data_IF_540682575807
#
_entry.id   IF_540682575807
#
_cell.length_a   1.000
_cell.length_b   1.000
_cell.length_c   1.000
_cell.angle_alpha   90.00
_cell.angle_beta   90.00
_cell.angle_gamma   90.00
#
_symmetry.space_group_name_H-M   'P 1'
#
loop_
_entity.id
_entity.type
_entity.pdbx_description
1 polymer ?
#
# COMPACT_ATOMS: atom_id res chain seq x y z
N UNK A 1 -49.03 28.19 -1.43
CA UNK A 1 -48.44 27.50 -0.69
C UNK A 1 -48.28 25.65 -0.95
N UNK A 2 -46.78 25.39 -1.22
CA UNK A 2 -46.63 23.94 -1.17
C UNK A 2 -45.36 23.27 -1.58
N UNK A 3 -45.03 23.25 -0.18
CA UNK A 3 -43.49 22.96 0.02
C UNK A 3 -43.00 21.41 -0.60
N UNK A 4 -42.31 21.50 -1.89
CA UNK A 4 -41.84 20.29 -2.55
C UNK A 4 -40.60 19.70 -1.73
N UNK A 5 -40.85 18.29 -1.57
CA UNK A 5 -39.95 17.39 -0.44
C UNK A 5 -38.35 17.49 -1.33
N UNK A 6 -37.14 18.05 -1.44
CA UNK A 6 -35.83 17.87 -1.93
C UNK A 6 -36.04 16.22 -1.23
N UNK A 7 -35.17 15.68 -2.79
CA UNK A 7 -34.67 14.52 -2.95
C UNK A 7 -33.15 14.19 -2.42
N UNK A 8 -33.14 13.20 -1.01
CA UNK A 8 -31.37 13.32 -0.90
C UNK A 8 -30.91 12.63 -1.55
N UNK A 9 -29.43 12.98 -2.13
CA UNK A 9 -28.71 11.73 -2.90
C UNK A 9 -28.33 10.80 -1.97
N UNK A 10 -28.85 9.78 -2.27
CA UNK A 10 -27.85 8.60 -1.21
C UNK A 10 -26.59 8.24 -1.85
N UNK A 11 -25.30 8.98 -1.61
CA UNK A 11 -24.39 8.87 -1.81
C UNK A 11 -24.09 7.11 -1.27
N UNK A 12 -23.60 6.49 -1.89
CA UNK A 12 -23.62 4.54 -1.50
C UNK A 12 -21.90 4.46 -0.93
N UNK A 13 -21.98 4.48 0.60
CA UNK A 13 -21.23 4.25 1.82
C UNK A 13 -20.19 2.82 1.01
N UNK A 14 -19.27 3.01 1.03
CA UNK A 14 -18.35 1.76 0.63
C UNK A 14 -18.65 0.60 2.36
N UNK A 15 -18.47 -0.54 1.81
CA UNK A 15 -19.32 -1.86 3.24
C UNK A 15 -18.27 -1.66 3.98
N UNK A 16 -18.58 -1.17 5.29
CA UNK A 16 -17.61 -1.19 6.54
C UNK A 16 -17.04 -2.27 6.33
N UNK A 17 -15.74 -2.44 6.06
CA UNK A 17 -15.25 -3.69 6.18
C UNK A 17 -15.15 -3.95 7.68
N UNK A 18 -15.27 -5.30 8.05
CA UNK A 18 -14.70 -5.45 9.81
C UNK A 18 -13.69 -4.70 10.38
N UNK A 19 -13.79 -4.49 11.85
CA UNK A 19 -12.44 -3.86 12.25
C UNK A 19 -11.27 -4.97 12.28
N UNK A 20 -9.76 -4.47 11.51
CA UNK A 20 -8.68 -5.13 10.84
C UNK A 20 -8.60 -5.96 12.40
N UNK A 21 -8.27 -7.07 12.90
CA UNK A 21 -7.35 -8.08 13.17
C UNK A 21 -6.48 -7.14 14.38
N UNK A 22 -6.51 -7.30 15.55
CA UNK A 22 -4.99 -6.89 16.44
C UNK A 22 -3.75 -7.08 16.05
N UNK A 23 -2.91 -6.35 16.30
CA UNK A 23 -1.84 -6.73 15.76
C UNK A 23 -0.97 -7.61 16.78
N UNK A 24 -0.10 -8.76 16.26
CA UNK A 24 0.47 -9.97 16.67
C UNK A 24 1.38 -9.25 18.01
N UNK A 25 2.29 -8.31 17.50
CA UNK A 25 3.53 -7.84 18.01
C UNK A 25 2.78 -6.56 18.86
N UNK A 26 3.07 -6.10 19.89
CA UNK A 26 2.97 -4.87 20.24
C UNK A 26 4.27 -4.57 20.85
N UNK A 27 4.91 -3.10 20.55
CA UNK A 27 6.08 -2.76 20.49
C UNK A 27 6.25 -2.43 22.16
N UNK A 28 7.52 -2.60 22.84
CA UNK A 28 7.70 -2.33 23.99
C UNK A 28 8.08 -0.92 24.33
N UNK A 29 7.11 -0.52 25.38
CA UNK A 29 7.17 1.42 25.80
C UNK A 29 8.69 1.02 26.18
N UNK A 30 9.48 1.92 25.95
CA UNK A 30 10.88 2.13 26.87
C UNK A 30 10.44 3.26 27.98
N UNK A 31 11.15 2.64 29.59
CA UNK A 31 11.13 3.13 30.26
C UNK A 31 11.93 3.78 31.22
N UNK A 32 13.48 3.95 29.83
CA UNK A 32 14.64 5.11 30.52
C UNK A 32 14.98 5.22 28.83
N UNK A 33 16.04 6.12 29.48
CA UNK A 33 16.49 6.79 28.37
C UNK A 33 17.46 5.61 27.48
N UNK A 34 18.21 4.74 27.73
CA UNK A 34 18.74 3.50 27.63
C UNK A 34 17.52 2.58 26.42
N UNK A 35 16.82 2.30 27.25
CA UNK A 35 15.61 1.54 26.85
C UNK A 35 15.02 2.12 25.19
N UNK A 36 15.65 3.25 25.30
CA UNK A 36 14.94 3.68 23.81
C UNK A 36 15.84 3.47 22.38
N UNK A 37 17.26 2.93 23.16
CA UNK A 37 18.03 2.48 22.23
C UNK A 37 18.57 3.80 21.45
N UNK A 38 18.42 4.71 21.34
CA UNK A 38 19.00 6.23 20.92
C UNK A 38 20.48 6.61 22.16
N UNK A 39 20.89 7.75 21.37
CA UNK A 39 22.10 8.04 21.71
C UNK A 39 21.56 9.26 22.88
N UNK A 40 21.74 9.44 23.74
CA UNK A 40 21.37 11.01 24.80
C UNK A 40 21.45 11.88 23.87
N UNK A 41 22.16 12.37 22.75
CA UNK A 41 22.80 13.50 22.08
C UNK A 41 21.75 13.83 21.11
N UNK A 42 21.41 12.21 20.32
CA UNK A 42 20.31 12.34 19.36
C UNK A 42 19.02 13.15 20.23
N UNK A 43 18.63 12.61 20.83
CA UNK A 43 17.25 12.48 21.70
C UNK A 43 17.07 14.38 22.29
N UNK A 44 18.43 14.85 23.29
CA UNK A 44 18.29 15.91 22.98
C UNK A 44 18.40 17.42 22.15
N UNK A 45 19.05 16.67 20.91
CA UNK A 45 19.06 17.45 19.87
C UNK A 45 17.65 17.45 18.97
N UNK A 46 16.80 16.33 19.41
CA UNK A 46 15.59 16.17 18.51
C UNK A 46 14.39 16.90 19.80
N UNK A 47 14.65 17.05 21.50
CA UNK A 47 13.58 17.74 22.17
C UNK A 47 14.17 19.67 21.80
N UNK A 48 15.39 19.70 21.48
CA UNK A 48 16.11 21.25 21.04
C UNK A 48 15.20 21.90 19.67
N UNK A 49 15.28 20.72 18.98
CA UNK A 49 14.44 21.02 17.35
C UNK A 49 12.74 21.30 17.10
N UNK A 50 12.18 20.48 18.39
CA UNK A 50 10.56 20.37 18.36
C UNK A 50 10.20 21.89 19.25
N UNK A 51 11.68 22.35 19.99
CA UNK A 51 11.08 23.68 21.27
C UNK A 51 11.33 24.58 20.28
N UNK A 52 12.49 24.70 19.66
CA UNK A 52 12.81 25.52 18.28
C UNK A 52 11.54 25.91 17.53
N UNK A 53 11.02 25.35 17.09
CA UNK A 53 10.11 25.47 16.05
C UNK A 53 8.38 25.61 16.84
N UNK A 54 8.57 25.50 17.83
CA UNK A 54 7.33 25.57 18.70
C UNK A 54 7.52 26.62 19.37
N UNK A 55 8.35 27.64 19.68
CA UNK A 55 8.98 28.53 20.74
C UNK A 55 8.59 28.16 21.87
N UNK A 56 7.76 27.41 22.54
CA UNK A 56 7.31 27.40 23.78
C UNK A 56 6.03 25.92 24.58
N UNK A 57 6.85 24.42 24.73
CA UNK A 57 5.90 23.73 25.09
C UNK A 57 5.52 23.59 26.51
N UNK A 58 4.75 22.19 27.45
CA UNK A 58 5.21 22.07 28.09
C UNK A 58 5.70 20.60 27.68
N UNK A 59 6.06 20.21 29.28
CA UNK A 59 6.97 18.91 29.03
C UNK A 59 6.08 18.10 28.28
N UNK A 60 5.04 17.69 29.08
CA UNK A 60 4.00 16.98 28.61
C UNK A 60 3.59 16.94 27.10
N UNK A 61 3.35 18.37 26.60
CA UNK A 61 3.19 18.62 25.01
C UNK A 61 4.64 17.79 24.00
N UNK A 62 5.53 18.02 24.71
CA UNK A 62 6.75 17.64 23.99
C UNK A 62 7.58 16.18 23.68
N UNK A 63 7.09 15.66 25.32
CA UNK A 63 6.71 13.79 25.02
C UNK A 63 5.72 13.60 23.73
N UNK A 64 4.29 13.96 23.76
CA UNK A 64 3.55 13.54 22.74
C UNK A 64 3.97 13.79 21.19
N UNK A 65 5.04 14.96 21.57
CA UNK A 65 5.11 15.35 19.96
C UNK A 65 7.00 14.13 19.63
N UNK A 66 7.52 13.89 20.70
CA UNK A 66 8.44 12.88 20.46
C UNK A 66 8.16 11.56 20.84
N UNK A 67 6.68 11.13 21.03
CA UNK A 67 6.18 9.79 21.19
C UNK A 67 6.88 9.08 22.08
N UNK A 68 7.39 10.06 23.05
CA UNK A 68 8.55 8.91 24.28
C UNK A 68 7.38 9.48 25.78
N UNK A 69 7.44 8.58 26.49
CA UNK A 69 6.73 8.81 27.98
C UNK A 69 7.59 10.02 28.29
N UNK A 70 7.09 10.45 29.24
CA UNK A 70 7.57 11.68 30.07
C UNK A 70 8.46 10.88 31.25
N UNK A 71 8.06 10.48 32.33
CA UNK A 71 8.42 9.41 33.11
C UNK A 71 9.64 8.50 32.44
N UNK A 72 10.40 9.19 33.19
CA UNK A 72 11.70 8.55 32.84
C UNK A 72 12.36 8.21 31.42
N UNK A 73 11.82 8.90 30.88
CA UNK A 73 12.43 9.23 29.11
C UNK A 73 12.81 10.81 29.26
N UNK A 74 11.49 11.09 28.66
CA UNK A 74 11.44 12.97 28.48
C UNK A 74 11.66 13.88 29.75
N UNK A 75 11.32 13.49 30.77
CA UNK A 75 12.02 14.25 32.33
C UNK A 75 13.18 14.08 31.83
N UNK A 76 13.78 12.98 32.27
CA UNK A 76 15.39 13.11 32.15
C UNK A 76 15.93 13.82 30.60
N UNK A 77 15.59 13.83 29.50
CA UNK A 77 16.37 14.91 28.33
C UNK A 77 15.85 15.80 29.01
N UNK A 78 15.18 16.60 29.40
CA UNK A 78 15.01 17.75 29.90
C UNK A 78 15.28 18.20 31.28
N UNK A 79 15.64 17.61 32.15
CA UNK A 79 16.40 17.39 33.19
C UNK A 79 17.68 18.03 32.91
N UNK A 80 18.87 17.00 31.71
CA UNK A 80 19.93 17.05 31.15
C UNK A 80 20.00 18.87 30.55
N UNK A 81 18.96 18.93 29.63
CA UNK A 81 18.61 20.43 29.02
C UNK A 81 18.66 21.53 30.07
N UNK A 82 17.96 21.45 30.91
CA UNK A 82 18.08 22.37 31.96
C UNK A 82 19.02 22.63 32.69
N UNK A 83 19.88 21.26 33.04
CA UNK A 83 21.24 21.41 33.70
C UNK A 83 22.66 22.36 32.78
N UNK A 84 22.58 21.83 31.32
CA UNK A 84 23.60 22.30 30.52
C UNK A 84 22.77 23.74 30.04
N UNK A 85 22.13 24.52 30.89
CA UNK A 85 21.36 25.73 30.43
C UNK A 85 21.08 25.78 29.02
N UNK A 86 20.20 25.20 28.24
CA UNK A 86 19.88 24.98 27.28
C UNK A 86 18.39 25.05 27.11
N UNK A 87 17.41 24.94 28.17
CA UNK A 87 16.34 25.43 28.32
C UNK A 87 15.89 25.56 29.90
N UNK A 88 15.08 26.73 29.71
CA UNK A 88 14.91 27.58 31.02
C UNK A 88 13.28 27.22 31.40
N UNK A 89 12.75 27.22 32.33
CA UNK A 89 10.85 27.29 32.85
C UNK A 89 10.58 28.39 32.97
N UNK A 90 9.39 28.55 32.19
CA UNK A 90 8.98 30.25 32.30
C UNK A 90 7.67 29.88 32.70
N UNK A 91 7.08 29.12 33.04
CA UNK A 91 5.90 28.96 34.09
C UNK A 91 5.38 27.42 33.93
N UNK A 92 4.25 27.53 34.46
CA UNK A 92 3.31 25.92 34.57
C UNK A 92 1.84 26.21 34.28
N UNK A 93 1.21 25.43 33.49
CA UNK A 93 -0.13 25.03 33.19
C UNK A 93 -0.60 23.98 33.30
N UNK A 94 -0.99 24.12 35.12
CA UNK A 94 -1.27 23.00 35.55
C UNK A 94 -0.23 22.37 36.80
N UNK A 95 -0.83 20.93 37.25
CA UNK A 95 -0.14 20.88 38.50
C UNK A 95 0.92 19.54 37.79
N UNK A 96 2.21 19.62 38.39
CA UNK A 96 3.48 18.89 38.23
C UNK A 96 4.27 19.29 37.18
N UNK A 97 5.28 18.57 37.07
CA UNK A 97 6.47 18.63 36.14
C UNK A 97 6.12 18.77 34.85
N UNK A 98 5.37 17.91 34.37
CA UNK A 98 5.15 17.86 32.63
C UNK A 98 4.29 18.94 32.97
N UNK A 99 3.69 19.62 33.37
CA UNK A 99 2.60 21.17 33.24
C UNK A 99 4.09 22.09 32.97
N UNK A 100 5.09 21.80 33.46
CA UNK A 100 5.99 23.14 33.40
C UNK A 100 6.16 23.78 31.75
N UNK A 101 6.60 24.82 31.43
CA UNK A 101 6.81 25.06 30.15
C UNK A 101 7.97 25.53 30.04
N UNK A 102 8.81 24.85 29.26
CA UNK A 102 9.90 24.71 28.49
C UNK A 102 9.94 25.73 27.23
N UNK A 103 11.46 26.75 27.59
CA UNK A 103 11.37 27.80 26.44
C UNK A 103 12.99 27.36 25.96
N UNK A 104 13.34 28.16 24.96
CA UNK A 104 15.29 27.97 24.75
C UNK A 104 16.09 28.89 25.20
N UNK A 105 16.85 29.02 25.59
CA UNK A 105 18.11 29.83 26.14
C UNK A 105 18.47 30.19 24.70
N UNK A 106 19.33 31.58 25.09
CA UNK A 106 20.18 31.72 23.56
C UNK A 106 21.29 30.81 23.53
N UNK A 107 21.36 30.12 24.05
CA UNK A 107 22.39 29.08 24.14
C UNK A 107 21.88 27.40 23.62
N UNK A 108 20.53 27.47 23.75
CA UNK A 108 19.56 26.21 23.30
C UNK A 108 18.88 26.65 21.74
N UNK A 109 18.89 28.00 21.40
CA UNK A 109 18.73 28.55 20.88
C UNK A 109 19.53 27.94 19.19
N UNK A 110 21.13 28.56 19.45
CA UNK A 110 22.15 28.12 18.94
C UNK A 110 22.35 26.76 18.79
N UNK A 111 22.47 26.36 19.40
CA UNK A 111 22.59 24.07 20.00
C UNK A 111 21.96 23.93 18.96
N UNK A 112 20.18 24.14 18.81
CA UNK A 112 19.28 23.82 17.83
C UNK A 112 19.30 23.90 16.48
N UNK A 113 19.73 24.67 16.15
CA UNK A 113 20.51 25.74 15.11
C UNK A 113 21.40 24.85 14.18
N UNK A 114 22.40 24.47 15.04
CA UNK A 114 23.50 23.76 15.03
C UNK A 114 22.77 21.91 14.27
N UNK A 115 22.08 21.95 15.25
CA UNK A 115 21.19 20.40 14.91
C UNK A 115 20.19 20.89 13.62
N UNK A 116 19.26 21.49 13.57
CA UNK A 116 18.74 21.85 12.38
C UNK A 116 19.53 21.98 11.12
N UNK A 117 21.13 22.18 10.71
CA UNK A 117 22.24 22.23 9.80
C UNK A 117 22.69 20.91 9.95
N UNK A 118 22.55 20.03 10.52
CA UNK A 118 22.80 18.79 10.51
C UNK A 118 21.52 17.87 10.15
N UNK A 119 20.34 18.08 10.79
CA UNK A 119 18.92 17.33 9.78
C UNK A 119 17.66 18.32 10.04
N UNK A 120 17.04 18.36 9.55
CA UNK A 120 15.52 19.17 9.80
C UNK A 120 14.63 18.69 10.41
N UNK A 121 14.76 16.69 10.71
CA UNK A 121 13.76 16.25 11.08
C UNK A 121 13.75 16.69 12.53
N UNK A 122 12.44 17.00 12.56
CA UNK A 122 11.62 17.57 14.34
C UNK A 122 10.54 16.44 14.06
N UNK A 123 10.18 15.45 14.26
CA UNK A 123 9.27 14.44 14.09
C UNK A 123 9.31 13.64 15.65
N UNK A 124 8.32 12.54 15.46
CA UNK A 124 8.66 11.83 16.47
C UNK A 124 10.20 10.96 16.84
N UNK A 125 10.27 11.01 17.90
CA UNK A 125 11.55 10.44 17.95
C UNK A 125 11.93 8.91 17.20
N UNK A 126 13.19 8.57 16.29
CA UNK A 126 13.22 7.19 15.85
C UNK A 126 13.42 6.40 16.20
N UNK A 127 13.21 4.58 15.81
CA UNK A 127 13.59 3.67 16.40
C UNK A 127 15.00 3.43 15.86
N UNK A 128 15.91 2.34 16.76
CA UNK A 128 17.10 1.61 16.44
C UNK A 128 16.83 0.66 15.02
N UNK A 129 17.60 0.25 14.39
CA UNK A 129 17.44 -0.25 13.01
C UNK A 129 17.52 -1.59 13.61
N UNK A 130 17.93 -2.18 14.96
CA UNK A 130 17.67 -3.27 15.31
C UNK A 130 16.59 -3.65 16.17
N UNK A 131 15.85 -2.47 16.46
CA UNK A 131 14.31 -2.51 16.81
C UNK A 131 13.29 -2.74 15.88
N UNK A 132 13.42 -2.05 14.56
CA UNK A 132 12.76 -2.41 13.78
C UNK A 132 12.80 -3.91 13.09
N UNK A 133 13.78 -4.10 13.07
CA UNK A 133 14.04 -5.50 12.49
C UNK A 133 13.23 -6.46 13.07
N UNK A 134 13.49 -6.40 14.47
CA UNK A 134 12.65 -7.67 15.29
C UNK A 134 11.43 -7.12 15.17
N UNK A 135 10.91 -6.53 15.15
CA UNK A 135 9.08 -5.77 14.97
C UNK A 135 8.75 -6.33 13.71
N UNK A 136 9.81 -5.90 12.53
CA UNK A 136 9.07 -6.75 10.99
C UNK A 136 9.10 -8.26 10.69
N UNK A 137 10.37 -8.59 11.76
CA UNK A 137 10.06 -10.20 11.48
C UNK A 137 8.78 -10.81 12.34
N UNK A 138 8.48 -10.36 13.73
CA UNK A 138 7.66 -10.62 14.33
C UNK A 138 6.12 -10.42 13.70
N UNK A 139 5.94 -9.55 12.88
CA UNK A 139 4.63 -9.33 12.30
C UNK A 139 4.87 -9.65 10.86
N UNK A 140 5.46 -10.51 10.30
CA UNK A 140 5.53 -11.09 9.10
C UNK A 140 4.37 -12.08 8.91
N UNK A 141 4.13 -11.96 7.38
CA UNK A 141 3.28 -12.96 6.83
C UNK A 141 3.17 -13.94 6.81
N UNK A 142 4.60 -14.47 6.72
CA UNK A 142 5.49 -15.71 6.31
C UNK A 142 4.99 -16.74 7.10
N UNK A 143 4.33 -17.77 7.28
CA UNK A 143 3.50 -18.66 7.96
C UNK A 143 2.52 -18.15 8.27
N UNK A 144 1.26 -17.58 7.59
CA UNK A 144 0.01 -17.29 8.15
C UNK A 144 -0.86 -18.11 6.99
N UNK A 145 -1.40 -19.53 7.22
CA UNK A 145 -1.84 -20.47 6.45
C UNK A 145 -3.01 -19.76 6.08
N UNK A 146 -3.03 -19.72 4.73
CA UNK A 146 -3.93 -19.34 3.56
C UNK A 146 -5.05 -21.03 3.51
N UNK A 147 -6.42 -20.91 3.92
CA UNK A 147 -7.12 -22.57 2.91
C UNK A 147 -7.56 -22.18 2.06
N UNK A 148 -8.11 -23.00 1.06
CA UNK A 148 -9.26 -22.79 0.44
C UNK A 148 -10.14 -22.23 0.60
N UNK A 149 -10.59 -22.02 2.22
CA UNK A 149 -12.12 -21.89 2.50
C UNK A 149 -12.21 -20.20 2.56
N UNK A 150 -11.04 -19.81 3.16
CA UNK A 150 -10.26 -18.05 3.53
C UNK A 150 -10.16 -17.81 1.98
N UNK A 151 -9.15 -18.61 0.98
CA UNK A 151 -9.35 -17.60 -0.60
C UNK A 151 -10.44 -17.45 -1.28
N UNK A 152 -11.67 -18.85 -0.74
CA UNK A 152 -12.95 -18.58 -1.81
C UNK A 152 -13.63 -17.68 -1.17
N UNK A 153 -13.86 -16.93 0.07
CA UNK A 153 -14.56 -16.48 0.79
C UNK A 153 -13.55 -15.12 -0.12
N UNK A 154 -12.44 -14.46 0.49
CA UNK A 154 -11.39 -13.56 0.14
C UNK A 154 -11.84 -13.20 -1.63
N UNK A 155 -11.84 -14.09 -2.41
CA UNK A 155 -12.31 -13.75 -3.97
C UNK A 155 -13.74 -14.26 -3.97
N UNK A 156 -14.63 -14.27 -3.26
CA UNK A 156 -15.79 -14.46 -3.51
C UNK A 156 -16.47 -13.87 -4.63
N UNK A 157 -15.96 -12.38 -4.72
CA UNK A 157 -16.81 -11.66 -5.61
C UNK A 157 -15.99 -11.46 -6.88
N UNK A 158 -15.10 -12.06 -7.12
CA UNK A 158 -14.54 -12.54 -8.55
C UNK A 158 -14.91 -13.57 -9.15
N UNK A 159 -14.91 -13.66 -10.02
CA UNK A 159 -15.25 -15.01 -10.91
C UNK A 159 -13.96 -15.26 -11.58
N UNK A 160 -13.70 -16.30 -10.86
CA UNK A 160 -12.30 -17.10 -11.36
C UNK A 160 -12.22 -19.01 -11.29
N UNK A 161 -11.84 -19.11 -12.72
CA UNK A 161 -11.92 -20.13 -12.61
C UNK A 161 -10.82 -21.51 -11.13
N UNK A 162 -11.51 -22.77 -11.22
CA UNK A 162 -10.92 -23.15 -10.17
C UNK A 162 -9.70 -23.57 -10.37
N UNK A 163 -8.82 -23.56 -11.30
CA UNK A 163 -6.84 -23.77 -12.01
C UNK A 163 -6.43 -22.46 -11.18
N UNK A 164 -6.99 -21.34 -11.14
CA UNK A 164 -6.98 -19.81 -11.19
C UNK A 164 -6.43 -20.17 -9.57
N UNK A 165 -7.58 -20.23 -8.72
CA UNK A 165 -7.90 -20.67 -7.59
C UNK A 165 -6.96 -21.42 -6.87
N UNK A 166 -6.76 -22.51 -7.32
CA UNK A 166 -5.89 -24.13 -6.67
C UNK A 166 -4.54 -23.28 -7.09
N UNK A 167 -3.89 -22.19 -7.66
CA UNK A 167 -2.91 -21.51 -7.90
C UNK A 167 -2.10 -20.71 -6.60
N UNK A 168 -3.56 -19.81 -7.02
CA UNK A 168 -3.09 -18.49 -5.98
C UNK A 168 -2.68 -19.07 -4.61
N UNK A 169 -4.04 -19.96 -3.87
CA UNK A 169 -3.63 -20.11 -2.84
C UNK A 169 -2.10 -20.61 -2.13
N UNK A 170 -1.33 -21.82 -3.14
CA UNK A 170 -0.34 -22.05 -2.48
C UNK A 170 0.75 -21.06 -2.91
N UNK A 171 0.75 -20.45 -3.81
CA UNK A 171 1.65 -18.94 -3.71
C UNK A 171 1.32 -18.25 -2.55
N UNK A 172 0.23 -17.37 -2.38
CA UNK A 172 0.58 -16.94 -0.93
C UNK A 172 0.51 -17.66 0.32
N UNK A 173 0.59 -18.66 0.65
CA UNK A 173 1.48 -19.49 1.31
C UNK A 173 3.22 -19.51 1.59
N UNK A 174 3.73 -19.81 0.40
CA UNK A 174 4.68 -19.66 0.24
C UNK A 174 5.61 -18.44 0.92
N UNK A 175 4.39 -16.55 0.96
CA UNK A 175 5.13 -16.35 1.59
C UNK A 175 6.28 -15.26 0.29
N UNK A 176 6.52 -15.67 -0.83
CA UNK A 176 7.85 -15.02 -1.88
C UNK A 176 6.97 -14.42 -2.76
N UNK A 177 7.40 -14.14 -4.31
CA UNK A 177 6.37 -13.57 -5.20
C UNK A 177 6.09 -14.15 -6.16
N UNK A 178 4.81 -13.78 -6.68
CA UNK A 178 3.77 -13.78 -7.31
C UNK A 178 3.83 -13.43 -8.56
N UNK A 179 3.60 -14.14 -9.61
CA UNK A 179 3.76 -13.40 -11.36
C UNK A 179 2.64 -13.82 -11.96
N UNK A 180 1.19 -12.58 -12.13
CA UNK A 180 0.25 -12.92 -12.53
C UNK A 180 0.45 -11.99 -14.15
N UNK A 181 -0.28 -13.14 -15.03
CA UNK A 181 -0.02 -12.71 -16.49
C UNK A 181 -0.89 -12.83 -17.36
N UNK A 182 -1.22 -12.45 -18.17
CA UNK A 182 -2.54 -12.78 -19.07
C UNK A 182 -2.79 -11.95 -19.69
N UNK A 183 -4.05 -11.94 -20.64
CA UNK A 183 -4.47 -10.93 -21.47
C UNK A 183 -5.01 -9.77 -20.74
N UNK A 184 -5.10 -8.72 -20.73
CA UNK A 184 -5.65 -7.37 -20.58
C UNK A 184 -7.03 -7.26 -19.86
N UNK A 185 -7.47 -6.73 -19.60
CA UNK A 185 -8.78 -6.46 -18.81
C UNK A 185 -9.20 -8.02 -17.81
N UNK A 186 -8.98 -8.89 -17.72
CA UNK A 186 -9.50 -10.07 -17.14
C UNK A 186 -9.31 -10.21 -15.54
N UNK A 187 -9.02 -8.97 -14.65
CA UNK A 187 -8.71 -9.00 -13.49
C UNK A 187 -7.62 -8.98 -12.73
N UNK A 188 -6.29 -9.10 -13.47
CA UNK A 188 -5.03 -9.32 -12.17
C UNK A 188 -5.59 -8.50 -11.50
N UNK A 189 -5.04 -7.08 -11.48
CA UNK A 189 -4.87 -5.98 -10.15
C UNK A 189 -6.59 -6.43 -9.54
N UNK A 190 -7.18 -6.78 -9.96
CA UNK A 190 -8.44 -7.03 -9.02
C UNK A 190 -8.06 -8.26 -8.30
N UNK A 191 -7.39 -9.27 -8.84
CA UNK A 191 -6.59 -10.47 -8.05
C UNK A 191 -5.55 -10.25 -6.76
N UNK A 192 -4.76 -9.03 -7.26
CA UNK A 192 -3.83 -8.45 -6.33
C UNK A 192 -4.48 -7.76 -5.30
N UNK A 193 -5.67 -6.89 -5.82
CA UNK A 193 -6.06 -6.33 -4.98
C UNK A 193 -6.60 -7.01 -3.67
N UNK A 194 -7.28 -8.28 -3.92
CA UNK A 194 -8.48 -9.16 -3.10
C UNK A 194 -7.29 -9.92 -2.22
N UNK A 195 -6.14 -10.57 -2.86
CA UNK A 195 -5.14 -10.66 -2.25
C UNK A 195 -4.31 -9.87 -0.83
N UNK A 196 -3.73 -8.45 -1.11
CA UNK A 196 -3.94 -7.69 -0.41
C UNK A 196 -4.82 -7.26 1.05
N UNK A 197 -5.61 -6.96 0.20
CA UNK A 197 -7.48 -6.36 1.03
C UNK A 197 -7.87 -7.50 2.06
N UNK A 198 -8.36 -8.87 1.46
CA UNK A 198 -8.67 -10.01 1.75
C UNK A 198 -8.15 -10.94 2.61
N UNK A 199 -6.75 -10.79 2.18
CA UNK A 199 -6.10 -12.16 2.64
C UNK A 199 -4.93 -11.80 3.66
N UNK A 200 -4.41 -10.55 3.45
CA UNK A 200 -3.42 -9.88 4.60
C UNK A 200 -4.32 -9.06 5.05
N UNK A 201 -5.45 -9.27 5.89
CA UNK A 201 -6.36 -8.42 6.34
C UNK A 201 -5.53 -8.44 8.08
N UNK A 202 -6.15 -7.30 8.68
CA UNK A 202 -5.12 -7.05 10.14
C UNK A 202 -4.00 -5.79 9.62
N UNK A 203 -3.86 -5.58 10.73
CA UNK A 203 -3.02 -4.27 11.48
C UNK A 203 -1.26 -4.53 11.66
N UNK A 204 -0.68 -4.07 11.46
CA UNK A 204 0.14 -4.15 11.70
C UNK A 204 1.30 -2.15 12.71
N UNK A 205 1.87 -2.82 13.35
CA UNK A 205 2.93 -1.33 13.56
C UNK A 205 4.46 -1.47 13.09
N UNK A 206 4.20 -0.12 12.38
CA UNK A 206 5.43 0.31 11.91
C UNK A 206 5.66 1.84 12.42
N UNK A 207 7.19 1.90 12.49
CA UNK A 207 7.66 3.26 13.31
C UNK A 207 7.28 4.51 12.35
N UNK A 208 7.44 5.77 13.08
CA UNK A 208 7.45 6.96 11.76
C UNK A 208 8.54 7.01 11.51
N UNK A 209 9.79 6.62 11.97
CA UNK A 209 11.06 6.89 11.94
C UNK A 209 12.22 5.78 12.30
N UNK A 210 12.76 5.06 11.41
CA UNK A 210 14.55 4.43 12.05
C UNK A 210 15.54 5.63 11.96
N UNK A 211 16.21 4.92 12.59
CA UNK A 211 17.92 5.29 12.76
C UNK A 211 18.72 5.01 12.46
N UNK A 212 19.58 4.82 11.68
CA UNK A 212 21.07 4.39 10.88
C UNK A 212 22.24 5.51 10.98
N UNK A 213 23.15 4.55 11.33
CA UNK A 213 24.56 5.61 11.58
C UNK A 213 24.21 7.10 11.60
N UNK A 214 23.74 7.68 12.67
CA UNK A 214 23.40 9.39 12.45
C UNK A 214 22.42 9.92 11.71
N UNK A 215 21.66 9.18 10.90
CA UNK A 215 20.86 9.41 9.89
C UNK A 215 19.27 9.21 10.30
N UNK A 216 18.11 9.49 9.92
CA UNK A 216 16.98 9.27 10.23
C UNK A 216 16.28 9.22 9.02
N UNK A 217 15.88 7.99 8.36
CA UNK A 217 14.87 7.51 7.41
C UNK A 217 13.75 7.30 8.00
N UNK A 218 12.93 8.37 7.33
CA UNK A 218 11.64 8.23 7.57
C UNK A 218 10.82 7.24 6.88
N UNK A 219 10.08 6.29 7.26
CA UNK A 219 9.09 5.66 6.98
C UNK A 219 7.35 5.21 6.53
N UNK A 220 7.16 6.16 7.79
CA UNK A 220 5.37 6.28 8.10
C UNK A 220 5.51 7.73 7.19
N UNK A 221 4.46 7.54 6.12
CA UNK A 221 3.72 8.87 5.06
C UNK A 221 2.33 8.75 5.18
N UNK A 222 1.38 9.25 5.05
CA UNK A 222 -0.09 9.66 5.04
C UNK A 222 -0.67 8.98 3.42
N UNK A 223 0.33 8.94 2.71
CA UNK A 223 0.25 8.87 1.03
C UNK A 223 -0.14 6.92 0.88
N UNK A 224 1.08 6.57 1.94
CA UNK A 224 1.14 4.94 1.67
C UNK A 224 0.81 3.66 2.59
N UNK A 225 0.58 4.75 3.88
CA UNK A 225 -0.27 3.93 4.82
C UNK A 225 -1.21 4.43 5.76
N UNK A 226 -2.61 3.54 6.38
CA UNK A 226 -3.65 4.36 6.71
C UNK A 226 -3.47 3.62 8.07
N UNK A 227 -3.74 4.94 9.13
CA UNK A 227 -3.34 4.59 10.40
C UNK A 227 -5.09 4.16 11.18
N UNK A 228 -5.16 2.91 12.13
CA UNK A 228 -6.39 2.36 12.54
C UNK A 228 -6.96 3.32 13.17
N UNK A 229 -8.48 3.53 12.99
CA UNK A 229 -9.16 4.58 14.04
C UNK A 229 -8.68 3.91 15.15
N UNK A 230 -9.03 5.62 16.31
CA UNK A 230 -8.90 4.92 17.55
C UNK A 230 -7.60 4.75 18.09
N UNK A 231 -6.33 4.95 17.29
CA UNK A 231 -5.54 4.99 17.97
C UNK A 231 -4.61 6.40 18.83
N UNK A 232 -5.83 6.83 19.53
CA UNK A 232 -5.16 8.19 20.48
C UNK A 232 -4.19 7.15 21.87
N UNK A 233 -3.27 7.95 22.01
CA UNK A 233 -1.41 7.80 23.02
C UNK A 233 -2.55 7.33 24.03
N UNK A 234 -2.94 6.87 25.27
CA UNK A 234 -3.03 6.64 26.32
C UNK A 234 -4.13 6.06 26.99
N UNK A 235 -5.72 6.08 25.76
CA UNK A 235 -6.70 5.31 26.26
C UNK A 235 -6.89 3.99 25.12
N UNK A 236 -6.51 2.81 25.66
CA UNK A 236 -7.73 1.51 25.60
C UNK A 236 -8.25 0.94 26.72
N UNK A 237 -8.90 0.45 26.59
CA UNK A 237 -9.88 -0.20 27.89
C UNK A 237 -9.21 -0.76 28.85
N UNK A 238 -8.98 -1.17 29.65
CA UNK A 238 -9.10 -1.90 30.96
C UNK A 238 -7.36 -2.82 31.19
N UNK A 239 -7.52 -3.58 30.18
CA UNK A 239 -6.34 -4.33 30.67
C UNK A 239 -5.44 -4.40 29.03
N UNK A 240 -4.51 -3.58 28.77
CA UNK A 240 -3.48 -3.67 27.68
C UNK A 240 -2.25 -3.27 27.81
N UNK A 241 -1.16 -3.82 27.65
CA UNK A 241 0.13 -3.01 27.78
C UNK A 241 0.54 -1.96 27.00
N UNK A 242 0.90 -1.07 27.61
CA UNK A 242 1.01 0.56 26.76
C UNK A 242 2.04 0.09 25.17
N UNK A 243 1.67 0.27 24.36
CA UNK A 243 2.48 0.07 23.29
C UNK A 243 3.31 1.17 23.01
N UNK A 244 4.42 1.22 22.76
CA UNK A 244 5.60 2.57 22.18
C UNK A 244 4.65 3.47 21.10
N UNK A 245 4.60 4.24 21.73
CA UNK A 245 4.27 5.57 20.71
C UNK A 245 5.00 5.90 19.14
N UNK A 246 6.00 5.87 19.33
CA UNK A 246 7.22 5.68 17.93
C UNK A 246 6.86 4.60 16.54
N UNK A 247 5.81 3.71 17.33
CA UNK A 247 5.29 2.86 16.28
C UNK A 247 3.76 3.43 16.33
N UNK A 248 3.11 3.54 15.42
CA UNK A 248 2.02 3.49 14.66
C UNK A 248 1.39 2.61 13.92
N UNK A 249 -0.08 2.08 14.78
CA UNK A 249 -1.10 0.65 14.32
C UNK A 249 -1.37 1.37 12.80
N UNK A 250 -0.67 0.20 11.70
CA UNK A 250 -1.50 1.30 10.78
C UNK A 250 -2.28 -0.20 9.93
N UNK A 251 -3.46 -0.36 9.26
CA UNK A 251 -3.56 -1.55 8.18
C UNK A 251 -2.33 -1.88 7.43
N UNK A 252 -2.68 -3.51 7.00
CA UNK A 252 -1.32 -3.91 6.28
C UNK A 252 -1.29 -3.35 4.77
N UNK A 253 0.09 -2.81 4.64
CA UNK A 253 0.44 -1.86 3.32
C UNK A 253 0.02 -2.54 2.40
N UNK A 254 -0.63 -1.87 1.64
CA UNK A 254 -0.70 -2.37 -0.01
C UNK A 254 -0.35 -1.32 -0.86
N UNK A 255 0.87 -1.26 -1.05
CA UNK A 255 0.89 -0.21 -2.27
C UNK A 255 1.02 -1.00 -3.41
N UNK A 256 1.11 0.21 -4.36
CA UNK A 256 1.00 -0.03 -6.17
C UNK A 256 2.14 0.69 -6.36
N UNK A 257 2.60 0.31 -7.94
CA UNK A 257 3.59 1.35 -8.43
C UNK A 257 2.85 0.42 -10.18
N UNK A 258 2.96 1.39 -11.00
CA UNK A 258 2.83 0.90 -12.34
C UNK A 258 4.00 1.59 -13.19
N UNK A 259 3.37 2.08 -14.54
CA UNK A 259 4.36 2.54 -15.23
C UNK A 259 5.40 3.42 -15.05
N UNK A 260 5.14 4.17 -13.96
CA UNK A 260 6.07 5.67 -13.18
C UNK A 260 7.01 4.82 -11.94
N UNK A 261 7.46 3.44 -12.08
CA UNK A 261 8.29 2.98 -11.46
C UNK A 261 9.52 3.09 -11.85
N UNK A 262 9.91 3.75 -10.54
CA UNK A 262 11.53 3.62 -11.27
C UNK A 262 12.32 3.20 -10.38
N UNK A 263 14.04 2.50 -10.86
CA UNK A 263 14.96 2.29 -9.83
C UNK A 263 15.36 2.93 -8.48
N UNK A 264 15.21 4.28 -8.65
CA UNK A 264 15.61 5.35 -7.44
C UNK A 264 14.69 5.27 -6.10
N UNK A 265 13.44 4.33 -6.69
CA UNK A 265 12.39 4.81 -5.87
C UNK A 265 12.68 3.03 -5.04
N UNK A 266 13.35 2.36 -5.45
CA UNK A 266 13.66 1.40 -4.34
C UNK A 266 14.87 1.78 -3.89
N UNK A 267 15.71 2.68 -3.55
CA UNK A 267 16.78 3.04 -3.12
C UNK A 267 16.05 4.06 -2.13
N UNK A 268 17.33 4.02 -1.11
CA UNK A 268 16.55 5.37 0.05
C UNK A 268 16.86 6.87 -1.01
N UNK A 269 16.31 7.64 -0.20
CA UNK A 269 15.98 9.13 -1.08
C UNK A 269 16.70 9.96 -0.19
N UNK A 270 17.97 10.58 -0.69
CA UNK A 270 18.15 11.77 0.29
C UNK A 270 17.93 13.36 -0.03
N UNK A 271 17.44 13.56 0.50
CA UNK A 271 17.13 15.11 0.48
C UNK A 271 18.01 16.03 1.34
N UNK A 272 18.31 16.58 0.32
CA UNK A 272 19.45 17.57 0.55
C UNK A 272 18.83 19.31 1.52
N UNK A 273 17.91 19.73 1.46
CA UNK A 273 17.27 20.85 2.09
C UNK A 273 16.95 20.09 3.21
N UNK A 274 16.35 19.06 3.49
CA UNK A 274 15.99 18.31 5.07
C UNK A 274 17.38 17.49 5.62
N UNK A 275 17.77 16.85 4.59
CA UNK A 275 18.80 16.19 5.43
C UNK A 275 18.43 15.14 6.00
N UNK A 276 17.44 14.27 5.92
CA UNK A 276 16.89 12.89 6.68
C UNK A 276 16.41 12.13 5.11
N UNK A 277 16.28 10.90 5.08
CA UNK A 277 15.83 9.71 3.99
C UNK A 277 14.58 9.41 3.98
N UNK A 278 14.00 9.41 2.91
CA UNK A 278 12.79 8.71 2.59
C UNK A 278 12.54 7.35 2.67
N UNK A 279 12.10 6.83 3.13
CA UNK A 279 12.10 4.72 3.03
C UNK A 279 11.79 4.40 1.51
N UNK A 280 12.49 3.96 0.69
CA UNK A 280 12.17 3.19 -0.75
C UNK A 280 10.63 2.47 -0.88
N UNK A 281 10.34 2.10 -1.40
CA UNK A 281 8.47 1.83 -1.59
C UNK A 281 8.36 0.38 -0.99
N UNK A 282 9.77 -0.85 -1.31
CA UNK A 282 9.12 -1.92 -0.50
C UNK A 282 9.74 -1.89 1.56
N UNK A 283 10.57 -1.23 1.52
CA UNK A 283 10.42 -0.71 2.87
C UNK A 283 9.29 -0.44 3.59
N UNK A 284 8.48 0.76 2.78
CA UNK A 284 7.04 0.89 3.28
C UNK A 284 6.13 -0.38 3.31
N UNK A 285 5.83 -0.95 2.00
CA UNK A 285 5.30 -2.08 1.89
C UNK A 285 5.33 -3.35 3.06
N UNK A 286 6.03 -3.25 3.62
CA UNK A 286 7.26 -4.35 4.61
C UNK A 286 5.85 -4.96 5.21
N UNK A 287 5.81 -6.01 5.45
CA UNK A 287 4.45 -6.76 6.23
C UNK A 287 3.26 -6.66 5.76
N UNK A 288 3.17 -6.09 4.38
CA UNK A 288 2.53 -5.98 3.76
C UNK A 288 2.33 -6.86 1.84
N UNK A 289 1.87 -5.72 1.14
CA UNK A 289 1.78 -6.34 -0.65
C UNK A 289 2.27 -4.74 -0.68
N UNK A 290 3.22 -5.66 -2.13
CA UNK A 290 3.86 -4.27 -3.12
C UNK A 290 3.87 -5.42 -4.25
N UNK A 291 2.17 -4.36 -5.14
CA UNK A 291 2.36 -4.72 -6.50
C UNK A 291 2.76 -4.09 -7.30
N UNK A 292 3.72 -4.75 -8.93
CA UNK A 292 3.72 -3.77 -9.81
C UNK A 292 2.77 -3.97 -10.93
N UNK A 293 1.80 -2.99 -11.12
CA UNK A 293 1.27 -3.07 -11.94
C UNK A 293 2.05 -2.90 -13.56
N UNK A 294 1.21 -3.12 -14.58
CA UNK A 294 1.79 -3.37 -16.10
C UNK A 294 3.69 -3.53 -16.06
N UNK A 295 3.78 -4.43 -15.65
CA UNK A 295 5.39 -5.17 -15.20
C UNK A 295 5.61 -5.30 -16.92
N UNK A 296 6.87 -4.52 -17.34
CA UNK A 296 7.45 -4.46 -18.99
C UNK A 296 6.49 -3.32 -19.51
N UNK A 297 6.19 -2.28 -19.24
CA UNK A 297 6.01 -1.39 -19.55
C UNK A 297 6.44 0.16 -18.71
N UNK A 298 7.50 -0.49 -17.68
CA UNK A 298 8.10 1.14 -16.99
C UNK A 298 9.08 1.38 -18.14
N UNK A 299 9.30 2.95 -17.26
CA UNK A 299 10.25 2.95 -18.18
C UNK A 299 11.82 2.52 -17.76
N UNK A 300 11.62 1.90 -16.64
CA UNK A 300 13.00 1.09 -16.27
C UNK A 300 12.75 -0.83 -17.04
N UNK A 301 13.99 -1.11 -17.36
CA UNK A 301 13.41 -2.18 -18.13
C UNK A 301 13.47 -3.56 -16.90
N UNK A 302 12.96 -3.93 -17.09
CA UNK A 302 12.15 -5.38 -16.10
C UNK A 302 13.55 -6.09 -15.79
N UNK A 303 14.33 -6.64 -16.54
CA UNK A 303 15.24 -6.80 -15.87
C UNK A 303 15.87 -6.30 -15.29
N UNK A 304 16.15 -5.03 -14.75
CA UNK A 304 17.27 -4.09 -13.88
C UNK A 304 16.00 -4.08 -12.44
N UNK A 305 14.99 -4.44 -12.71
CA UNK A 305 13.77 -4.50 -11.38
C UNK A 305 14.12 -5.55 -10.56
N UNK A 306 14.50 -6.68 -11.49
CA UNK A 306 13.87 -8.43 -10.93
C UNK A 306 15.92 -7.91 -10.94
N UNK A 307 16.97 -8.05 -11.32
CA UNK A 307 18.49 -7.91 -10.58
C UNK A 307 18.45 -7.18 -9.15
N UNK A 308 17.75 -6.15 -9.17
CA UNK A 308 17.64 -5.20 -7.72
C UNK A 308 16.92 -6.23 -6.58
N UNK A 309 15.99 -7.25 -6.91
CA UNK A 309 15.39 -7.91 -6.11
C UNK A 309 15.81 -9.43 -5.82
N UNK A 310 16.77 -9.73 -6.48
CA UNK A 310 17.61 -11.46 -6.47
C UNK A 310 17.48 -11.74 -4.75
N UNK A 311 18.30 -10.86 -4.08
CA UNK A 311 18.99 -11.05 -2.91
C UNK A 311 17.49 -11.28 -1.79
N UNK A 312 16.93 -9.67 -2.13
CA UNK A 312 15.75 -9.12 -1.19
C UNK A 312 14.47 -10.80 -1.51
N UNK A 313 14.20 -11.24 -2.50
CA UNK A 313 13.38 -12.68 -3.14
C UNK A 313 13.94 -13.52 -2.39
N UNK A 314 15.65 -13.90 -2.54
CA UNK A 314 16.11 -15.02 -2.32
C UNK A 314 16.50 -15.15 -0.55
N UNK A 315 16.71 -14.39 0.30
CA UNK A 315 17.28 -14.46 1.51
C UNK A 315 16.02 -13.33 2.06
N UNK A 316 15.34 -12.88 1.82
CA UNK A 316 14.43 -12.05 2.49
C UNK A 316 15.11 -11.15 2.89
N UNK A 317 16.00 -10.37 2.93
CA UNK A 317 16.95 -9.40 3.07
C UNK A 317 16.91 -8.35 2.25
N UNK A 318 16.70 -7.00 2.38
CA UNK A 318 17.37 -5.91 1.45
C UNK A 318 18.53 -5.07 1.72
N UNK A 319 19.47 -4.41 1.35
CA UNK A 319 20.65 -3.95 1.32
C UNK A 319 20.73 -2.35 1.17
N UNK A 320 19.78 -1.91 1.77
CA UNK A 320 20.46 -0.29 1.68
C UNK A 320 21.76 0.18 1.23
N UNK A 321 22.14 1.70 1.04
CA UNK A 321 23.15 2.55 1.24
C UNK A 321 22.95 3.63 1.27
N UNK A 322 23.66 4.46 2.68
CA UNK A 322 23.27 5.49 2.83
C UNK A 322 24.65 6.60 2.24
N UNK A 323 24.39 7.32 1.63
CA UNK A 323 25.22 8.04 1.05
C UNK A 323 26.57 8.71 1.49
N UNK A 324 27.13 8.19 2.41
CA UNK A 324 28.01 8.17 3.22
C UNK A 324 29.01 6.59 3.01
N UNK A 325 28.08 6.19 1.47
CA UNK A 325 28.36 4.74 1.38
C UNK A 325 28.39 3.30 2.37
N UNK A 326 28.09 3.73 3.34
CA UNK A 326 27.83 2.56 4.58
C UNK A 326 26.31 1.54 4.29
N UNK A 327 26.92 0.71 4.38
CA UNK A 327 25.43 -0.62 3.52
C UNK A 327 25.33 -1.42 4.90
N UNK A 328 23.50 -1.36 4.79
CA UNK A 328 22.55 -2.14 5.71
C UNK A 328 22.04 -3.13 5.64
N UNK A 329 21.75 -3.81 6.16
CA UNK A 329 20.19 -4.79 5.80
C UNK A 329 18.84 -4.58 6.71
N UNK A 330 18.07 -4.41 6.17
CA UNK A 330 17.02 -4.01 6.50
C UNK A 330 16.11 -5.92 6.29
N UNK A 331 14.55 -6.20 6.88
CA UNK A 331 14.19 -7.48 6.42
C UNK A 331 13.13 -7.28 5.51
N UNK A 332 12.78 -8.26 4.57
CA UNK A 332 12.38 -7.70 3.57
C UNK A 332 10.64 -8.57 3.72
N UNK A 333 9.85 -8.10 3.87
CA UNK A 333 8.71 -8.90 4.61
C UNK A 333 7.50 -8.74 3.41
N UNK A 334 7.63 -7.66 2.47
CA UNK A 334 6.76 -7.68 1.52
C UNK A 334 6.42 -8.70 0.68
N UNK A 335 5.16 -8.86 0.59
CA UNK A 335 4.63 -9.99 -0.73
C UNK A 335 4.59 -9.23 -1.58
N UNK A 336 5.76 -9.63 -3.01
CA UNK A 336 5.77 -9.05 -4.33
C UNK A 336 4.87 -9.85 -5.40
N UNK A 337 4.13 -9.13 -5.71
CA UNK A 337 2.76 -9.16 -6.83
C UNK A 337 3.65 -8.39 -8.23
N UNK A 338 3.80 -9.16 -9.17
CA UNK A 338 4.36 -8.84 -10.71
C UNK A 338 2.80 -8.73 -11.50
N UNK A 339 2.47 -7.92 -11.78
CA UNK A 339 1.10 -7.88 -13.24
C UNK A 339 1.49 -7.38 -14.47
N UNK A 340 1.23 -8.05 -14.99
CA UNK A 340 1.08 -7.92 -16.83
C UNK A 340 0.82 -8.68 -17.41
N UNK A 341 0.26 -7.66 -18.78
CA UNK A 341 -0.12 -8.13 -20.07
C UNK A 341 0.73 -9.21 -21.06
N UNK A 342 1.83 -8.99 -20.75
CA UNK A 342 3.16 -9.47 -21.74
C UNK A 342 3.28 -11.29 -21.45
N UNK A 343 3.59 -11.94 -22.28
CA UNK A 343 3.91 -12.91 -21.83
C UNK A 343 5.60 -13.20 -21.02
N UNK A 344 5.46 -13.83 -19.66
CA UNK A 344 6.60 -13.69 -18.86
C UNK A 344 7.93 -14.36 -19.55
N UNK A 345 7.73 -15.05 -20.98
CA UNK A 345 9.31 -15.13 -21.74
C UNK A 345 9.48 -13.75 -22.42
N UNK A 346 8.83 -12.81 -23.07
CA UNK A 346 8.74 -11.80 -23.41
C UNK A 346 9.66 -10.94 -22.98
N UNK A 347 9.63 -10.62 -21.56
CA UNK A 347 10.17 -9.93 -20.23
C UNK A 347 11.54 -10.33 -20.16
N UNK A 348 11.81 -11.62 -19.49
CA UNK A 348 13.40 -11.79 -19.16
C UNK A 348 13.73 -13.11 -19.41
N UNK A 349 14.63 -13.60 -19.06
CA UNK A 349 15.48 -15.08 -19.80
C UNK A 349 15.02 -16.01 -18.62
N UNK A 350 15.46 -17.31 -19.28
CA UNK A 350 14.85 -18.36 -18.44
C UNK A 350 15.38 -18.42 -16.69
N UNK A 351 16.27 -17.88 -16.19
CA UNK A 351 17.16 -18.05 -15.12
C UNK A 351 16.44 -16.76 -14.59
N UNK A 352 15.95 -15.46 -14.82
CA UNK A 352 14.93 -15.06 -14.01
C UNK A 352 13.69 -15.56 -13.48
N UNK A 353 12.89 -16.45 -14.61
CA UNK A 353 12.10 -16.88 -14.71
C UNK A 353 11.48 -18.05 -13.27
N UNK A 354 12.85 -18.52 -13.31
CA UNK A 354 13.27 -19.45 -12.13
C UNK A 354 12.73 -18.66 -10.64
N UNK A 355 13.27 -17.64 -10.47
CA UNK A 355 13.84 -16.97 -9.35
C UNK A 355 11.74 -16.69 -9.10
N UNK A 356 11.21 -16.30 -9.88
CA UNK A 356 9.61 -16.12 -9.69
C UNK A 356 8.67 -17.67 -9.51
N UNK A 357 8.87 -18.05 -8.21
CA UNK A 357 7.96 -19.54 -8.36
C UNK A 357 6.68 -19.69 -9.01
N UNK A 358 6.18 -18.41 -8.86
CA UNK A 358 4.61 -18.84 -8.74
C UNK A 358 4.25 -17.93 -9.85
N UNK A 359 3.93 -18.74 -10.84
CA UNK A 359 3.80 -18.18 -12.37
C UNK A 359 2.20 -18.35 -12.77
N UNK A 360 0.92 -17.39 -12.08
CA UNK A 360 -0.33 -17.48 -12.50
C UNK A 360 -0.60 -16.76 -13.79
N UNK A 361 -1.50 -17.72 -14.59
CA UNK A 361 -1.93 -17.33 -15.55
C UNK A 361 -3.38 -17.07 -15.59
N UNK A 362 -4.36 -15.41 -15.51
CA UNK A 362 -5.45 -14.89 -15.74
C UNK A 362 -5.88 -15.21 -17.22
N UNK A 363 -6.49 -16.45 -17.44
CA UNK A 363 -6.61 -16.30 -18.77
C UNK A 363 -8.21 -15.41 -19.46
N UNK A 364 -8.73 -15.27 -20.26
CA UNK A 364 -9.82 -15.25 -21.05
C UNK A 364 -11.07 -15.94 -20.12
N UNK A 365 -12.05 -15.25 -19.48
CA UNK A 365 -13.64 -16.39 -19.10
C UNK A 365 -14.03 -17.18 -20.56
N UNK A 366 -14.38 -18.42 -19.68
CA UNK A 366 -14.99 -19.30 -20.36
C UNK A 366 -16.84 -18.42 -20.73
N UNK A 367 -17.40 -18.74 -21.68
CA UNK A 367 -18.82 -18.54 -21.95
C UNK A 367 -19.72 -18.36 -20.57
N UNK A 368 -19.34 -19.79 -19.87
CA UNK A 368 -20.24 -19.42 -18.15
C UNK A 368 -19.92 -18.67 -17.44
N UNK A 369 -18.45 -18.79 -17.15
CA UNK A 369 -18.07 -17.57 -16.40
C UNK A 369 -18.03 -16.04 -16.85
N UNK A 370 -18.23 -16.24 -18.06
CA UNK A 370 -18.52 -14.34 -18.37
C UNK A 370 -20.18 -13.72 -18.11
N UNK A 371 -20.73 -15.48 -18.42
CA UNK A 371 -22.26 -15.37 -17.87
C UNK A 371 -22.39 -14.88 -16.86
N UNK A 372 -21.75 -15.01 -15.59
CA UNK A 372 -22.09 -14.68 -14.33
C UNK A 372 -21.03 -13.51 -14.09
N UNK A 373 -20.26 -12.93 -14.50
CA UNK A 373 -19.54 -11.60 -14.55
C UNK A 373 -20.54 -10.86 -15.11
N UNK A 374 -20.99 -10.99 -16.31
CA UNK A 374 -22.47 -10.26 -16.76
C UNK A 374 -23.28 -10.05 -16.07
N UNK A 375 -24.20 -11.24 -15.36
CA UNK A 375 -25.19 -11.03 -14.44
C UNK A 375 -24.83 -10.23 -13.22
N UNK A 376 -23.54 -10.12 -12.59
CA UNK A 376 -23.22 -9.45 -11.37
C UNK A 376 -22.85 -8.10 -11.23
N UNK A 377 -22.10 -7.31 -12.78
CA UNK A 377 -22.40 -6.12 -13.18
C UNK A 377 -23.43 -5.78 -13.70
N UNK A 378 -24.83 -6.55 -14.40
CA UNK A 378 -25.95 -6.09 -14.15
C UNK A 378 -26.61 -5.52 -13.07
N UNK A 379 -26.33 -6.84 -12.04
CA UNK A 379 -27.27 -6.45 -10.83
C UNK A 379 -26.35 -5.49 -9.84
N UNK A 380 -25.56 -5.11 -9.94
CA UNK A 380 -24.30 -4.36 -9.12
C UNK A 380 -24.50 -2.70 -9.80
N UNK A 381 -25.22 -2.55 -11.20
CA UNK A 381 -25.36 -1.69 -11.95
C UNK A 381 -27.27 -1.02 -11.69
N UNK A 382 -27.81 -2.09 -11.24
CA UNK A 382 -29.49 -1.68 -11.57
C UNK A 382 -29.53 -1.95 -12.43
N UNK A 383 -29.09 -2.86 -13.49
CA UNK A 383 -29.76 -3.08 -14.96
C UNK A 383 -30.10 -4.44 -15.06
N UNK A 384 -31.75 -4.28 -15.01
CA UNK A 384 -31.96 -5.92 -15.00
C UNK A 384 -31.56 -6.95 -16.35
N UNK A 385 -31.10 -8.20 -15.68
CA UNK A 385 -30.65 -8.87 -16.50
C UNK A 385 -31.33 -9.77 -17.17
N UNK A 386 -31.01 -10.22 -18.66
CA UNK A 386 -31.73 -10.72 -19.52
C UNK A 386 -31.00 -11.85 -20.44
N UNK A 387 -30.96 -13.26 -20.42
CA UNK A 387 -29.70 -14.44 -20.60
C UNK A 387 -29.94 -14.27 -22.48
N UNK A 388 -30.81 -13.90 -22.85
CA UNK A 388 -31.44 -13.99 -24.29
C UNK A 388 -30.77 -13.00 -24.81
N UNK A 389 -30.91 -11.80 -24.39
CA UNK A 389 -30.16 -10.53 -24.46
C UNK A 389 -28.74 -10.80 -24.33
N UNK A 390 -27.97 -11.44 -23.61
CA UNK A 390 -26.91 -11.86 -23.43
C UNK A 390 -26.28 -12.65 -24.76
N UNK A 391 -27.29 -13.93 -25.01
CA UNK A 391 -26.83 -14.71 -26.07
C UNK A 391 -27.02 -14.11 -27.22
N UNK A 392 -27.63 -12.87 -27.55
CA UNK A 392 -27.45 -12.09 -28.47
C UNK A 392 -26.02 -11.40 -29.08
N UNK A 393 -26.14 -10.96 -27.82
CA UNK A 393 -24.51 -10.19 -27.11
C UNK A 393 -23.30 -11.61 -28.12
N UNK A 394 -23.26 -12.41 -27.50
CA UNK A 394 -22.21 -13.28 -27.40
C UNK A 394 -22.47 -13.98 -29.32
N UNK A 395 -23.31 -13.90 -29.63
CA UNK A 395 -23.73 -14.36 -31.05
C UNK A 395 -23.09 -13.51 -32.23
N UNK A 396 -23.69 -12.09 -32.02
CA UNK A 396 -23.29 -10.56 -33.08
C UNK A 396 -21.98 -10.17 -32.49
N UNK A 397 -21.57 -10.24 -31.48
CA UNK A 397 -20.74 -8.85 -31.57
C UNK A 397 -19.48 -10.06 -30.77
N UNK A 398 -19.58 -11.38 -30.39
CA UNK A 398 -18.08 -11.93 -30.45
C UNK A 398 -18.20 -13.31 -31.08
N UNK A 399 -18.96 -14.12 -31.33
CA UNK A 399 -18.72 -15.18 -32.57
C UNK A 399 -18.42 -15.07 -33.60
N UNK A 400 -19.44 -14.12 -34.29
CA UNK A 400 -19.66 -13.72 -35.55
C UNK A 400 -18.14 -12.87 -35.82
N UNK A 401 -17.88 -11.92 -35.00
CA UNK A 401 -16.39 -11.66 -35.22
C UNK A 401 -15.44 -11.59 -34.78
N UNK A 402 -15.36 -12.87 -34.42
CA UNK A 402 -14.21 -13.99 -34.15
C UNK A 402 -13.28 -12.84 -32.60
N UNK A 403 -14.19 -12.07 -31.76
CA UNK A 403 -13.72 -11.64 -30.25
C UNK A 403 -13.55 -12.30 -29.45
N UNK A 404 -12.25 -12.16 -28.53
CA UNK A 404 -12.22 -12.79 -27.22
C UNK A 404 -13.45 -12.27 -26.31
N UNK A 405 -13.72 -12.94 -25.27
CA UNK A 405 -14.25 -13.11 -24.08
C UNK A 405 -13.32 -12.15 -23.50
N UNK A 406 -13.64 -10.91 -23.03
CA UNK A 406 -12.64 -10.37 -22.06
C UNK A 406 -13.69 -10.32 -20.51
N UNK A 407 -13.19 -9.84 -19.20
CA UNK A 407 -14.42 -10.21 -18.41
C UNK A 407 -14.45 -8.61 -17.90
N UNK A 408 -13.61 -7.42 -18.40
CA UNK A 408 -14.04 -5.75 -18.45
C UNK A 408 -15.00 -5.58 -19.25
N UNK A 409 -14.90 -6.28 -20.67
CA UNK A 409 -16.33 -6.16 -21.30
C UNK A 409 -17.47 -6.15 -20.71
N UNK A 410 -17.85 -6.56 -19.81
CA UNK A 410 -19.10 -6.73 -19.29
C UNK A 410 -19.19 -5.59 -18.40
N UNK A 411 -18.39 -5.04 -17.44
CA UNK A 411 -18.53 -3.39 -16.82
C UNK A 411 -18.46 -2.61 -17.76
N UNK A 412 -17.58 -2.64 -18.93
CA UNK A 412 -17.69 -1.19 -19.84
C UNK A 412 -18.44 -1.63 -20.93
N UNK A 413 -19.34 -2.36 -21.55
CA UNK A 413 -20.60 -2.53 -22.19
C UNK A 413 -21.73 -2.40 -21.02
N UNK A 414 -21.61 -2.28 -19.99
CA UNK A 414 -22.96 -1.88 -19.21
C UNK A 414 -22.55 -0.73 -19.11
N UNK A 415 -21.54 0.21 -18.79
CA UNK A 415 -21.26 1.43 -18.48
C UNK A 415 -21.84 2.32 -19.89
N UNK A 416 -21.86 2.03 -21.05
CA UNK A 416 -22.04 2.38 -22.35
C UNK A 416 -23.44 1.64 -22.37
N UNK A 417 -24.05 1.15 -22.10
CA UNK A 417 -25.57 0.77 -21.61
C UNK A 417 -25.86 2.11 -21.04
N UNK A 418 -25.51 2.28 -20.05
CA UNK A 418 -26.33 3.42 -18.62
C UNK A 418 -25.59 4.70 -19.67
N UNK A 419 -24.80 5.15 -20.13
CA UNK A 419 -24.62 6.71 -20.67
C UNK A 419 -25.13 6.57 -21.58
N UNK A 420 -25.88 5.67 -22.91
CA UNK A 420 -26.36 5.42 -23.93
C UNK A 420 -27.88 6.06 -23.49
N UNK A 421 -28.82 5.26 -22.60
CA UNK A 421 -30.06 5.43 -21.96
C UNK A 421 -30.06 6.12 -21.20
N UNK A 422 -29.11 7.33 -20.23
CA UNK A 422 -28.86 8.63 -19.92
C UNK A 422 -28.83 9.29 -20.86
N UNK A 423 -28.45 9.35 -22.22
CA UNK A 423 -28.36 10.34 -22.94
C UNK A 423 -29.75 10.74 -23.62
N UNK A 424 -30.74 9.48 -23.92
CA UNK A 424 -31.62 9.35 -24.21
C UNK A 424 -33.15 8.91 -23.49
N UNK A 425 -32.72 9.67 -22.45
CA UNK A 425 -33.63 9.71 -21.26
C UNK A 425 -34.49 8.94 -20.94
N UNK A 426 -33.97 7.12 -21.35
CA UNK A 426 -34.77 5.68 -21.16
C UNK A 426 -34.10 5.04 -19.81
N UNK A 427 -34.98 4.77 -19.22
CA UNK A 427 -34.08 3.11 -18.23
C UNK A 427 -33.28 2.52 -18.91
N UNK A 428 -32.21 2.04 -18.57
CA UNK A 428 -31.16 0.80 -19.00
C UNK A 428 -31.72 -0.21 -18.62
N UNK A 429 -31.59 -1.00 -19.93
CA UNK A 429 -32.37 -2.24 -20.46
C UNK A 429 -31.12 -2.72 -21.48
N UNK A 430 -30.78 -4.37 -20.89
CA UNK A 430 -30.28 -4.97 -21.92
C UNK A 430 -31.16 -5.10 -23.13
N UNK A 431 -31.72 -4.38 -24.00
CA UNK A 431 -32.60 -4.34 -24.99
C UNK A 431 -31.29 -4.39 -26.23
N UNK A 432 -32.06 -4.93 -27.55
CA UNK A 432 -30.98 -5.16 -28.70
C UNK A 432 -30.56 -3.70 -29.07
N UNK A 433 -31.17 -2.51 -29.07
CA UNK A 433 -30.65 -1.47 -29.66
C UNK A 433 -29.74 -0.43 -28.77
N UNK A 434 -29.64 -0.80 -27.33
CA UNK A 434 -28.70 -0.57 -26.48
C UNK A 434 -27.67 -1.21 -26.66
N UNK A 435 -27.75 -2.56 -26.75
CA UNK A 435 -26.56 -3.77 -26.80
C UNK A 435 -25.64 -3.27 -28.15
N UNK A 436 -26.54 -2.82 -28.93
CA UNK A 436 -26.17 -2.70 -30.43
C UNK A 436 -24.97 -1.47 -30.74
N UNK A 437 -25.62 -0.38 -30.03
CA UNK A 437 -24.90 1.17 -30.04
C UNK A 437 -24.14 0.95 -28.61
N UNK A 438 -23.82 0.64 -27.85
CA UNK A 438 -22.89 0.41 -26.91
C UNK A 438 -21.77 -0.72 -27.44
N UNK A 439 -22.40 -1.66 -27.89
CA UNK A 439 -20.65 -2.27 -28.75
C UNK A 439 -20.62 -1.75 -30.15
N UNK A 440 -21.21 -0.83 -30.61
CA UNK A 440 -20.44 -0.03 -31.97
C UNK A 440 -19.37 0.79 -31.07
N UNK A 441 -20.05 1.47 -30.13
CA UNK A 441 -18.82 2.42 -29.49
C UNK A 441 -17.70 2.33 -28.32
N UNK A 442 -18.35 0.93 -28.45
CA UNK A 442 -17.13 0.18 -27.46
C UNK A 442 -15.71 -0.20 -28.51
N UNK A 443 -16.63 -1.48 -29.56
CA UNK A 443 -16.08 -2.08 -30.58
C UNK A 443 -15.14 -1.17 -31.60
N UNK A 444 -14.63 -0.13 -31.53
CA UNK A 444 -14.24 0.45 -32.62
C UNK A 444 -13.23 -0.40 -33.34
N UNK A 445 -13.59 -0.32 -34.37
CA UNK A 445 -12.94 -1.21 -35.73
C UNK A 445 -11.84 -0.38 -36.51
N UNK A 446 -10.53 -0.27 -35.93
CA UNK A 446 -9.61 0.36 -36.30
C UNK A 446 -9.00 -0.58 -37.91
N UNK A 447 -9.91 -0.23 -38.28
CA UNK A 447 -9.84 -0.24 -40.46
C UNK A 447 -8.64 -0.61 -40.43
N UNK A 448 -8.11 -1.94 -40.35
CA UNK A 448 -6.86 -2.59 -40.76
C UNK A 448 -7.41 -3.04 -42.32
N UNK A 449 -6.34 -2.28 -43.76
CA UNK A 449 -6.80 -3.09 -44.84
C UNK A 449 -7.09 -4.51 -44.81
N UNK A 450 -7.67 -4.89 -45.97
CA UNK A 450 -8.29 -6.79 -46.52
C UNK A 450 -6.95 -7.33 -46.20
N UNK A 451 -6.87 -8.07 -45.46
CA UNK A 451 -5.28 -9.22 -45.71
C UNK A 451 -5.48 -9.38 -47.42
N UNK A 452 -3.93 -9.25 -48.15
CA UNK A 452 -4.34 -9.96 -49.07
C UNK A 452 -4.18 -10.99 -49.56
N UNK A 453 -4.74 -11.14 -50.65
CA UNK A 453 -5.27 -12.44 -51.21
C UNK A 453 -4.20 -13.16 -51.46
N UNK A 454 -3.73 -14.77 -51.03
CA UNK A 454 -2.64 -15.33 -51.58
C UNK A 454 -2.42 -15.51 -53.50
N UNK A 455 -1.23 -15.33 -53.86
CA UNK A 455 -0.87 -15.39 -55.08
C UNK A 455 -1.88 -16.72 -55.46
N UNK A 456 -2.41 -16.66 -56.50
CA UNK A 456 -2.93 -17.82 -57.63
C UNK A 456 -1.49 -19.37 -57.63
N UNK A 457 -1.98 -20.02 -57.59
CA UNK A 457 -0.84 -21.27 -58.08
C UNK A 457 -1.32 -21.46 -59.50
N UNK A 458 0.34 -20.46 -60.21
CA UNK A 458 0.34 -20.67 -61.44
C UNK A 458 1.09 -22.20 -61.36
N UNK A 459 0.42 -23.26 -62.74
CA UNK A 459 0.79 -24.79 -62.85
C UNK A 459 2.64 -24.88 -63.33
#
# INVERSE_FOLDING_TARGET
MGVTPTAQTETSAPSRAAPPTEPVFVPPMPRTLEETGLSPALLADLALKILYNAGYLTGGQLSERLRLPYTGVTEAILDFLKREQLVEVQGARGVGEQAYQYALTARGRDRAREALDRSQYAGPAPVPLSAYTVAMRRQSHKGTRVTPRVMRQALSHLVLNDRVFHKIGPAINSGTSIFLYGPPGNGKTSVAEAIGHRVFEGAIYIPYAVEVGGFIIKVFDEVNHEPLPNHRSGQTGVLKIPADARWIPIRRPFIVSGGELTLEMLDLTWNEVSRYYEAPLQMKANGGVFLIDDFGRQQVRPRDLLNRWIVPLEKGVDYLTLHTGQKFEIPFEALIIFSTNLNPRDLVDEAFLRRIRHKIEIPDPTPAEFREIFRRECQARGIPYDDQALVYLIQEWYIKRRRPLRAVHARDLLAHIQDIASYFNVSPTLSKELIDRACEAYFVEMGGAPAASPPAKTG
#
